data_IF_501168202760
#
_entry.id   IF_501168202760
#
_cell.length_a   1.000
_cell.length_b   1.000
_cell.length_c   1.000
_cell.angle_alpha   90.00
_cell.angle_beta   90.00
_cell.angle_gamma   90.00
#
_symmetry.space_group_name_H-M   'P 1'
#
loop_
_entity.id
_entity.type
_entity.pdbx_description
1 polymer ?
#
# COMPACT_ATOMS: atom_id res chain seq x y z
N UNK A 1 13.20 -53.72 58.93
CA UNK A 1 13.04 -52.22 57.64
C UNK A 1 12.60 -53.05 56.91
N UNK A 2 10.95 -52.83 56.53
CA UNK A 2 10.14 -53.56 55.96
C UNK A 2 10.36 -52.99 54.35
N UNK A 3 9.80 -53.81 53.15
CA UNK A 3 9.76 -53.54 51.75
C UNK A 3 8.92 -52.38 51.19
N UNK A 4 8.12 -51.74 52.64
CA UNK A 4 7.21 -50.73 52.16
C UNK A 4 7.85 -49.28 52.26
N UNK A 5 8.89 -49.16 52.79
CA UNK A 5 9.92 -48.01 53.43
C UNK A 5 10.98 -47.63 52.28
N UNK A 6 10.79 -48.42 51.16
CA UNK A 6 11.70 -48.57 50.37
C UNK A 6 10.50 -47.82 48.84
N UNK A 7 9.36 -48.20 49.03
CA UNK A 7 8.48 -46.99 48.39
C UNK A 7 8.72 -45.68 48.25
N UNK A 8 8.40 -45.46 49.29
CA UNK A 8 7.87 -43.46 49.55
C UNK A 8 9.49 -43.17 49.18
N UNK A 9 10.73 -43.41 48.75
CA UNK A 9 11.90 -42.99 48.50
C UNK A 9 12.18 -43.16 47.00
N UNK A 10 11.63 -44.25 46.30
CA UNK A 10 11.75 -43.89 44.75
C UNK A 10 10.69 -42.84 44.05
N UNK A 11 9.22 -42.24 44.83
CA UNK A 11 8.46 -41.82 43.92
C UNK A 11 8.99 -40.09 44.47
N UNK A 12 10.00 -39.81 45.38
CA UNK A 12 10.04 -38.47 45.47
C UNK A 12 11.51 -38.36 44.74
N UNK A 13 12.43 -39.02 43.80
CA UNK A 13 13.07 -39.08 42.91
C UNK A 13 12.92 -38.95 41.12
N UNK A 14 11.57 -39.27 41.03
CA UNK A 14 11.10 -38.94 39.88
C UNK A 14 10.23 -37.79 39.96
N UNK A 15 9.94 -37.32 40.95
CA UNK A 15 9.57 -35.38 40.66
C UNK A 15 10.86 -34.86 40.98
N UNK A 16 11.94 -35.37 40.50
CA UNK A 16 12.99 -34.37 40.32
C UNK A 16 12.92 -33.30 39.45
N UNK A 17 12.15 -32.55 39.76
CA UNK A 17 11.76 -31.11 39.34
C UNK A 17 13.03 -30.46 38.01
N UNK A 18 12.68 -30.67 36.85
CA UNK A 18 12.80 -30.01 35.76
C UNK A 18 13.27 -28.60 36.30
N UNK A 19 14.34 -28.34 36.90
CA UNK A 19 14.72 -27.23 37.16
C UNK A 19 15.03 -26.18 35.81
N UNK A 20 14.21 -25.49 35.04
CA UNK A 20 13.78 -24.42 34.27
C UNK A 20 15.14 -23.97 34.20
N UNK A 21 16.12 -24.56 33.64
CA UNK A 21 17.33 -23.21 33.37
C UNK A 21 16.98 -21.91 33.16
N UNK A 22 17.25 -20.99 34.23
CA UNK A 22 17.22 -19.75 33.84
C UNK A 22 17.42 -19.07 32.61
N UNK A 23 15.90 -18.71 32.33
CA UNK A 23 16.14 -18.63 30.53
C UNK A 23 16.86 -17.23 30.30
N UNK A 24 18.16 -17.09 30.01
CA UNK A 24 18.87 -16.38 29.65
C UNK A 24 18.18 -15.38 28.71
N UNK A 25 17.98 -13.98 29.54
CA UNK A 25 16.81 -13.41 28.91
C UNK A 25 18.07 -12.43 27.98
N UNK A 26 17.60 -11.98 26.51
CA UNK A 26 18.52 -11.54 25.72
C UNK A 26 17.62 -10.15 25.35
N UNK A 27 18.06 -9.11 24.92
CA UNK A 27 17.55 -7.51 25.05
C UNK A 27 17.82 -7.43 23.29
N UNK A 28 17.04 -7.84 22.89
CA UNK A 28 16.67 -7.82 20.73
C UNK A 28 16.74 -6.34 20.44
N UNK A 29 17.89 -6.39 20.19
CA UNK A 29 18.09 -4.77 19.44
C UNK A 29 17.74 -3.57 20.39
N UNK A 30 18.18 -4.13 21.65
CA UNK A 30 18.22 -3.29 22.76
C UNK A 30 16.40 -2.72 22.98
N UNK A 31 15.72 -3.41 22.45
CA UNK A 31 14.27 -2.91 22.30
C UNK A 31 13.19 -3.89 23.44
N UNK A 32 13.30 -5.14 23.56
CA UNK A 32 12.16 -5.72 24.42
C UNK A 32 13.13 -6.79 25.52
N UNK A 33 13.44 -7.70 26.34
CA UNK A 33 13.38 -8.86 26.86
C UNK A 33 13.01 -9.81 26.17
N UNK A 34 13.40 -10.43 25.19
CA UNK A 34 13.07 -11.99 25.51
C UNK A 34 13.93 -13.35 25.28
N UNK A 35 13.50 -14.31 25.59
CA UNK A 35 14.44 -15.47 25.20
C UNK A 35 15.13 -15.60 24.32
N UNK A 36 16.56 -16.02 24.76
CA UNK A 36 17.67 -15.98 23.36
C UNK A 36 16.84 -16.77 22.33
N UNK A 37 15.76 -17.89 22.11
CA UNK A 37 15.39 -18.17 21.32
C UNK A 37 14.89 -17.82 20.68
N UNK A 38 13.77 -16.91 21.46
CA UNK A 38 13.12 -15.46 20.29
C UNK A 38 13.72 -14.60 19.84
N UNK A 39 14.69 -14.07 20.46
CA UNK A 39 15.53 -13.12 19.67
C UNK A 39 16.04 -13.87 18.35
N UNK A 40 16.98 -15.20 18.59
CA UNK A 40 17.19 -15.50 17.13
C UNK A 40 16.06 -15.69 16.41
N UNK A 41 14.87 -16.08 16.69
CA UNK A 41 13.69 -16.10 15.86
C UNK A 41 13.54 -14.60 15.18
N UNK A 42 13.36 -13.71 15.84
CA UNK A 42 13.41 -12.05 15.23
C UNK A 42 14.46 -11.76 14.28
N UNK A 43 15.52 -12.51 14.34
CA UNK A 43 17.01 -11.84 14.02
C UNK A 43 17.01 -12.47 13.00
N UNK A 44 16.43 -14.27 12.66
CA UNK A 44 16.59 -14.88 11.23
C UNK A 44 15.36 -14.37 9.87
N UNK A 45 14.40 -13.89 10.75
CA UNK A 45 13.11 -13.51 10.46
C UNK A 45 13.63 -12.05 9.55
N UNK A 46 14.28 -11.03 10.27
CA UNK A 46 14.49 -10.22 9.68
C UNK A 46 15.49 -9.83 8.44
N UNK A 47 16.69 -10.81 8.46
CA UNK A 47 17.72 -11.51 7.38
C UNK A 47 16.84 -11.92 6.60
N UNK A 48 15.78 -12.64 6.45
CA UNK A 48 14.84 -13.15 5.76
C UNK A 48 14.07 -12.38 4.87
N UNK A 49 13.59 -11.20 5.61
CA UNK A 49 12.54 -10.11 5.27
C UNK A 49 13.37 -9.04 4.17
N UNK A 50 14.63 -9.06 4.70
CA UNK A 50 15.81 -8.46 4.12
C UNK A 50 15.94 -8.69 2.88
N UNK A 51 16.64 -10.33 2.71
CA UNK A 51 16.96 -11.01 1.99
C UNK A 51 15.52 -11.13 0.28
N UNK A 52 14.26 -11.48 1.29
CA UNK A 52 13.10 -11.65 0.64
C UNK A 52 13.30 -9.91 -0.09
N UNK A 53 13.36 -8.59 0.10
CA UNK A 53 12.67 -7.04 -0.13
C UNK A 53 14.06 -7.71 -1.17
N UNK A 54 15.48 -7.82 -1.30
CA UNK A 54 16.05 -7.46 -2.27
C UNK A 54 16.08 -8.27 -3.49
N UNK A 55 15.85 -9.72 -3.19
CA UNK A 55 15.27 -10.78 -4.11
C UNK A 55 13.98 -10.27 -4.97
N UNK A 56 13.17 -9.79 -4.51
CA UNK A 56 11.80 -9.22 -4.62
C UNK A 56 12.01 -8.16 -5.31
N UNK A 57 12.48 -7.23 -5.33
CA UNK A 57 12.48 -6.09 -6.08
C UNK A 57 13.51 -6.41 -7.23
N UNK A 58 14.39 -7.21 -7.25
CA UNK A 58 15.00 -7.61 -8.38
C UNK A 58 14.55 -8.20 -9.51
N UNK A 59 13.59 -8.98 -8.81
CA UNK A 59 12.71 -10.03 -9.71
C UNK A 59 11.66 -9.20 -9.98
N UNK A 60 11.56 -8.11 -9.37
CA UNK A 60 10.18 -6.79 -10.13
C UNK A 60 11.14 -6.26 -11.09
N UNK A 61 11.75 -5.88 -10.79
CA UNK A 61 12.77 -4.72 -11.34
C UNK A 61 13.55 -5.56 -12.45
N UNK A 62 13.91 -6.72 -12.75
CA UNK A 62 14.44 -7.50 -13.83
C UNK A 62 14.03 -8.32 -14.66
N UNK A 63 13.29 -8.86 -14.06
CA UNK A 63 12.32 -10.02 -14.41
C UNK A 63 10.77 -9.68 -14.84
N UNK A 64 9.95 -8.77 -13.78
CA UNK A 64 8.97 -8.46 -14.47
C UNK A 64 8.85 -7.02 -14.98
N UNK A 65 9.68 -6.47 -15.73
CA UNK A 65 9.59 -5.21 -16.15
C UNK A 65 8.79 -3.83 -16.56
N UNK A 66 7.45 -3.67 -15.99
CA UNK A 66 6.14 -3.56 -16.21
C UNK A 66 6.60 -1.90 -16.60
N UNK A 67 7.75 -1.06 -16.20
CA UNK A 67 8.10 0.01 -16.58
C UNK A 67 7.44 0.71 -17.61
N UNK A 68 7.63 0.34 -18.91
CA UNK A 68 6.92 1.11 -19.60
C UNK A 68 5.48 1.31 -19.92
N UNK A 69 4.25 0.40 -19.11
CA UNK A 69 3.35 0.97 -18.37
C UNK A 69 3.60 2.09 -17.29
N UNK A 70 4.41 1.79 -16.28
CA UNK A 70 4.15 3.06 -15.32
C UNK A 70 4.71 4.30 -16.04
N UNK A 71 5.35 4.86 -16.25
CA UNK A 71 6.29 5.75 -16.82
C UNK A 71 5.14 6.62 -17.83
N UNK A 72 3.82 6.01 -18.33
CA UNK A 72 2.73 6.58 -19.23
C UNK A 72 1.92 7.87 -18.63
N UNK A 73 2.54 7.30 -17.34
CA UNK A 73 1.92 8.44 -16.18
C UNK A 73 2.99 9.78 -16.56
N UNK A 74 3.75 9.94 -17.15
CA UNK A 74 4.07 11.09 -17.01
C UNK A 74 4.78 11.66 -19.14
N UNK A 75 3.68 11.49 -19.88
CA UNK A 75 3.79 11.28 -21.05
C UNK A 75 2.91 12.78 -21.68
N UNK A 76 2.35 13.22 -20.82
CA UNK A 76 1.73 14.49 -21.55
C UNK A 76 1.38 15.53 -20.62
N UNK A 77 1.77 16.53 -20.87
CA UNK A 77 2.04 18.02 -20.45
C UNK A 77 0.93 18.68 -20.56
N UNK A 78 0.44 20.31 -20.44
CA UNK A 78 -0.17 21.07 -20.77
C UNK A 78 0.20 22.23 -21.95
N UNK A 79 1.16 21.89 -22.86
CA UNK A 79 1.73 22.29 -24.23
C UNK A 79 0.64 21.86 -24.92
N UNK A 80 -0.69 20.61 -24.93
CA UNK A 80 -1.33 20.15 -26.19
C UNK A 80 -2.96 21.21 -25.12
N UNK A 81 -2.40 21.70 -24.12
CA UNK A 81 -3.51 22.44 -23.70
C UNK A 81 -3.90 21.45 -22.30
N UNK A 82 -5.18 21.66 -21.83
CA UNK A 82 -5.54 20.83 -20.10
C UNK A 82 -6.12 19.79 -20.48
N UNK A 83 -5.20 18.90 -20.24
CA UNK A 83 -5.05 17.22 -20.13
C UNK A 83 -5.48 16.79 -19.05
N UNK A 84 -5.70 15.66 -18.68
CA UNK A 84 -5.43 15.00 -17.66
C UNK A 84 -3.91 14.49 -17.09
N UNK A 85 -3.41 14.24 -15.88
CA UNK A 85 -2.16 13.94 -15.64
C UNK A 85 -1.59 14.93 -16.26
N UNK A 86 -1.65 16.41 -16.34
CA UNK A 86 -0.70 17.03 -17.21
C UNK A 86 0.51 17.70 -16.64
N UNK A 87 0.35 17.85 -15.17
CA UNK A 87 1.52 18.23 -14.67
C UNK A 87 2.77 17.23 -14.48
N UNK A 88 2.38 16.22 -14.71
CA UNK A 88 3.12 14.93 -14.16
C UNK A 88 4.47 15.13 -15.30
N UNK A 89 3.88 15.46 -16.74
CA UNK A 89 4.68 15.67 -17.87
C UNK A 89 5.25 16.60 -17.57
N UNK A 90 5.15 17.90 -17.34
CA UNK A 90 5.37 19.19 -17.51
C UNK A 90 6.72 18.95 -16.24
N UNK A 91 6.84 18.07 -15.45
CA UNK A 91 7.92 17.62 -14.13
C UNK A 91 9.07 16.79 -15.47
N UNK A 92 9.21 16.35 -16.22
CA UNK A 92 10.54 15.44 -17.52
C UNK A 92 10.64 17.22 -18.35
N UNK A 93 9.36 17.54 -18.64
CA UNK A 93 9.86 18.77 -19.33
C UNK A 93 10.72 20.00 -19.41
N UNK A 94 10.68 20.15 -17.68
CA UNK A 94 11.78 21.19 -17.15
C UNK A 94 13.63 20.33 -17.21
N UNK A 95 13.51 19.64 -17.51
CA UNK A 95 14.81 18.87 -18.01
C UNK A 95 15.25 18.69 -19.77
N UNK A 96 16.76 18.26 -19.80
CA UNK A 96 16.64 18.24 -21.36
C UNK A 96 16.21 17.59 -21.55
N UNK A 97 15.66 16.87 -23.44
CA UNK A 97 15.35 15.74 -23.75
C UNK A 97 15.92 14.30 -23.52
N UNK A 98 17.35 14.53 -23.63
CA UNK A 98 17.86 13.13 -23.51
C UNK A 98 17.97 12.46 -22.00
N UNK A 99 17.09 13.80 -21.35
CA UNK A 99 16.73 12.91 -19.72
C UNK A 99 15.55 12.73 -19.52
N UNK A 100 14.49 12.64 -20.04
CA UNK A 100 13.51 12.08 -20.29
C UNK A 100 13.41 10.93 -19.18
N UNK A 101 13.85 9.79 -19.74
CA UNK A 101 13.59 8.37 -19.28
C UNK A 101 14.18 8.71 -17.96
N UNK A 102 15.13 9.14 -17.72
CA UNK A 102 16.13 9.11 -16.16
C UNK A 102 15.50 9.76 -15.28
N UNK A 103 14.65 10.99 -16.10
CA UNK A 103 13.55 11.77 -15.12
C UNK A 103 12.33 10.84 -14.69
N UNK A 104 11.79 10.29 -16.14
CA UNK A 104 10.37 9.80 -15.40
C UNK A 104 10.75 8.35 -14.85
N UNK A 105 11.95 7.80 -14.64
CA UNK A 105 12.25 6.54 -13.97
C UNK A 105 12.81 6.88 -12.07
N UNK A 106 13.24 8.03 -12.29
CA UNK A 106 13.14 8.71 -11.22
C UNK A 106 12.22 9.27 -10.24
N UNK A 107 11.23 9.41 -11.26
CA UNK A 107 9.70 9.72 -10.64
C UNK A 107 8.92 8.43 -10.35
N UNK A 108 8.99 7.60 -11.06
CA UNK A 108 8.09 6.46 -10.23
C UNK A 108 9.01 6.07 -9.60
N UNK A 109 9.93 5.48 -9.62
CA UNK A 109 10.44 4.71 -7.90
C UNK A 109 10.91 5.72 -6.75
N UNK A 110 10.94 6.93 -7.13
CA UNK A 110 10.92 8.16 -6.16
C UNK A 110 9.06 7.93 -5.54
N UNK A 111 8.45 7.77 -5.86
CA UNK A 111 7.01 7.18 -5.69
C UNK A 111 7.18 5.93 -4.68
N UNK A 112 7.57 5.05 -5.19
CA UNK A 112 7.60 3.59 -4.44
C UNK A 112 8.39 4.02 -3.02
N UNK A 113 9.97 4.55 -3.10
CA UNK A 113 10.62 5.29 -2.08
C UNK A 113 9.75 6.20 -0.86
N UNK A 114 8.88 7.00 -1.10
CA UNK A 114 8.35 7.66 -0.41
C UNK A 114 7.27 7.10 0.39
N UNK A 115 6.83 6.03 -0.36
CA UNK A 115 5.73 5.40 0.20
C UNK A 115 6.33 4.17 1.54
N UNK A 116 7.59 2.92 0.98
CA UNK A 116 8.22 2.74 1.86
C UNK A 116 9.00 3.47 2.70
N UNK A 117 9.66 4.42 2.86
CA UNK A 117 10.02 5.40 3.83
C UNK A 117 8.49 5.63 4.76
N UNK A 118 7.33 5.85 4.49
CA UNK A 118 6.09 6.10 4.99
C UNK A 118 6.27 4.74 5.94
N UNK A 119 5.94 3.88 5.46
CA UNK A 119 5.78 2.44 6.16
C UNK A 119 6.57 1.91 6.80
N UNK A 120 7.76 2.52 6.50
CA UNK A 120 8.77 2.44 7.94
C UNK A 120 8.70 3.21 8.86
N UNK A 121 8.30 4.51 8.69
CA UNK A 121 7.99 5.15 9.89
C UNK A 121 6.84 4.74 10.47
N UNK A 122 5.88 3.94 9.67
CA UNK A 122 4.33 3.34 10.74
C UNK A 122 4.68 2.39 11.26
N UNK A 123 5.79 1.91 10.60
CA UNK A 123 6.48 0.35 11.73
C UNK A 123 7.64 1.21 12.90
N UNK A 124 7.73 1.98 12.87
CA UNK A 124 8.64 2.76 13.87
C UNK A 124 7.79 3.14 14.78
N UNK A 125 6.66 3.83 14.80
CA UNK A 125 5.56 4.34 15.05
C UNK A 125 4.73 3.24 15.94
N UNK A 126 4.84 2.05 15.40
CA UNK A 126 4.33 1.07 16.21
C UNK A 126 5.16 0.30 17.12
N UNK A 127 6.27 0.20 16.74
CA UNK A 127 7.45 0.00 17.47
C UNK A 127 7.81 0.66 18.66
N UNK A 128 7.46 1.91 18.91
CA UNK A 128 8.02 3.47 19.78
C UNK A 128 6.77 3.96 20.60
N UNK A 129 4.94 3.64 20.25
CA UNK A 129 4.12 4.15 21.10
C UNK A 129 4.11 3.75 22.51
N UNK A 130 4.98 2.81 23.18
CA UNK A 130 4.14 2.88 24.67
C UNK A 130 5.38 1.93 25.08
N UNK A 131 5.04 0.83 25.70
CA UNK A 131 6.03 -0.07 26.44
C UNK A 131 6.26 -0.79 25.44
N UNK A 132 7.58 -1.37 25.39
CA UNK A 132 8.58 -2.56 24.12
C UNK A 132 7.60 -3.67 24.53
N UNK A 133 7.38 -4.09 23.84
CA UNK A 133 6.81 -5.97 23.61
C UNK A 133 6.87 -6.53 22.91
N UNK A 134 6.69 -7.71 22.22
CA UNK A 134 7.10 -8.91 21.83
C UNK A 134 5.97 -8.75 20.43
N UNK A 135 4.84 -8.42 20.58
CA UNK A 135 3.81 -8.01 19.81
C UNK A 135 3.81 -7.19 18.88
N UNK A 136 4.33 -5.77 19.84
CA UNK A 136 4.82 -4.64 18.68
C UNK A 136 5.85 -4.93 17.71
N UNK A 137 6.73 -6.00 17.96
CA UNK A 137 7.86 -6.37 17.40
C UNK A 137 7.07 -7.28 16.21
N UNK A 138 6.21 -7.93 16.91
CA UNK A 138 5.46 -9.12 14.86
C UNK A 138 4.74 -7.60 14.14
N UNK A 139 4.26 -7.17 14.74
CA UNK A 139 3.37 -6.39 13.92
C UNK A 139 4.34 -5.12 13.04
N UNK A 140 5.43 -4.88 13.39
CA UNK A 140 6.38 -4.34 12.84
C UNK A 140 7.07 -5.07 11.86
N UNK A 141 6.97 -6.48 12.06
CA UNK A 141 7.35 -6.96 10.88
C UNK A 141 6.65 -7.39 10.02
N UNK A 142 5.18 -7.16 10.13
CA UNK A 142 3.99 -7.48 9.62
C UNK A 142 4.16 -6.23 8.29
N UNK A 143 4.13 -5.47 8.57
CA UNK A 143 3.66 -3.87 8.06
C UNK A 143 4.23 -3.68 6.62
N UNK A 144 5.49 -4.42 6.27
CA UNK A 144 6.65 -4.55 5.11
C UNK A 144 5.91 -5.39 4.46
N UNK A 145 5.24 -6.72 4.77
CA UNK A 145 4.87 -7.74 3.84
C UNK A 145 3.32 -8.17 3.86
N UNK A 146 2.30 -6.90 4.58
CA UNK A 146 1.14 -6.78 4.07
C UNK A 146 0.87 -6.82 2.35
N UNK A 147 -0.45 -7.33 2.26
CA UNK A 147 -0.89 -7.16 0.55
C UNK A 147 -0.83 -5.54 0.13
N UNK A 148 -1.18 -4.50 0.49
CA UNK A 148 -0.94 -3.38 0.45
C UNK A 148 0.19 -2.58 0.59
N UNK A 149 1.33 -3.27 1.32
CA UNK A 149 2.58 -2.90 1.64
C UNK A 149 3.71 -2.62 0.39
N UNK A 150 4.96 -3.24 0.54
CA UNK A 150 5.82 -3.49 -0.56
C UNK A 150 5.42 -4.09 -1.64
N UNK A 151 4.77 -5.29 -1.12
CA UNK A 151 4.49 -5.87 -2.41
C UNK A 151 3.57 -4.60 -3.49
N UNK A 152 2.81 -4.12 -3.63
CA UNK A 152 1.46 -3.47 -4.15
C UNK A 152 2.89 -1.84 -4.55
N UNK A 153 3.57 -1.41 -3.65
CA UNK A 153 4.44 -0.50 -4.33
C UNK A 153 5.30 -0.79 -5.43
N UNK A 154 5.97 -2.20 -5.55
CA UNK A 154 6.68 -2.31 -6.21
C UNK A 154 5.79 -3.08 -7.87
N UNK A 155 5.26 -3.67 -7.42
CA UNK A 155 4.14 -3.98 -8.67
C UNK A 155 3.77 -2.78 -9.26
N UNK A 156 3.41 -1.52 -8.45
CA UNK A 156 2.35 -0.34 -8.91
C UNK A 156 3.39 0.36 -8.55
N UNK A 157 4.34 0.96 -9.18
CA UNK A 157 4.71 2.65 -8.85
C UNK A 157 4.31 3.54 -9.27
N UNK A 158 3.40 3.89 -8.84
CA UNK A 158 2.16 4.91 -9.65
C UNK A 158 2.58 6.05 -8.49
N UNK A 159 2.05 7.40 -9.32
CA UNK A 159 1.97 8.85 -8.39
C UNK A 159 0.65 8.17 -7.29
N UNK A 160 -0.13 7.69 -6.97
CA UNK A 160 -0.65 7.38 -5.93
C UNK A 160 -0.21 7.25 -4.78
N UNK A 161 1.34 6.29 -5.16
CA UNK A 161 2.05 5.89 -3.81
C UNK A 161 2.04 7.18 -2.96
N UNK A 162 2.58 8.56 -3.71
CA UNK A 162 2.77 9.76 -2.75
C UNK A 162 1.59 10.35 -2.17
N UNK A 163 0.59 10.18 -2.34
CA UNK A 163 -0.84 10.12 -1.96
C UNK A 163 -0.85 9.16 -0.55
N UNK A 164 -0.70 7.83 -0.92
CA UNK A 164 -0.29 6.97 0.53
C UNK A 164 0.69 7.30 1.70
N UNK A 165 1.70 7.85 0.88
CA UNK A 165 2.20 8.07 1.92
C UNK A 165 2.32 9.14 2.63
N UNK A 166 1.55 10.53 2.49
CA UNK A 166 1.10 11.49 2.88
C UNK A 166 0.09 10.95 3.73
N UNK A 167 -0.73 10.49 3.33
CA UNK A 167 -1.74 9.57 4.31
C UNK A 167 -1.30 9.21 5.71
N UNK A 168 -0.26 8.56 5.55
CA UNK A 168 0.72 7.76 6.47
C UNK A 168 1.13 8.93 7.31
N UNK A 169 1.99 9.72 6.96
CA UNK A 169 2.39 11.48 7.55
C UNK A 169 1.32 11.87 7.91
N UNK A 170 0.04 12.07 7.61
CA UNK A 170 -1.19 12.79 8.18
C UNK A 170 -1.78 12.21 9.22
N UNK A 171 -2.00 10.97 9.13
CA UNK A 171 -2.32 9.88 10.06
C UNK A 171 -1.28 10.26 11.06
N UNK A 172 -0.31 9.76 11.51
CA UNK A 172 0.94 10.15 12.29
C UNK A 172 0.70 11.60 13.08
N UNK A 173 0.60 12.87 12.00
CA UNK A 173 0.48 14.50 12.74
C UNK A 173 -0.82 14.19 13.55
N UNK A 174 -1.88 13.53 12.95
CA UNK A 174 -3.67 14.41 13.13
C UNK A 174 -3.43 13.37 14.94
N UNK A 175 -2.81 12.21 14.80
CA UNK A 175 -2.53 11.18 16.04
C UNK A 175 -1.92 11.86 17.14
N UNK A 176 -1.02 12.95 17.24
CA UNK A 176 -0.75 13.60 18.46
C UNK A 176 -1.46 14.30 18.85
N UNK A 177 -0.93 14.52 20.30
CA UNK A 177 -2.22 15.80 20.76
C UNK A 177 -1.54 16.67 20.19
N UNK A 178 -2.43 17.22 19.60
CA UNK A 178 -1.76 18.96 19.39
C UNK A 178 -3.00 19.88 19.60
N UNK A 179 -3.12 21.34 19.75
CA UNK A 179 -3.75 22.23 19.46
C UNK A 179 -5.17 21.78 17.80
N UNK A 180 -6.05 22.27 18.38
CA UNK A 180 -7.04 22.63 17.04
C UNK A 180 -6.19 23.63 15.71
N UNK A 181 -5.48 24.47 16.03
CA UNK A 181 -4.87 24.95 15.30
C UNK A 181 -3.95 24.21 14.47
N UNK A 182 -3.34 23.32 14.88
CA UNK A 182 -2.58 22.49 14.25
C UNK A 182 -3.05 21.24 13.90
N UNK A 183 -4.16 21.03 13.98
CA UNK A 183 -4.69 19.37 13.62
C UNK A 183 -5.36 20.55 12.13
N UNK A 184 -5.95 21.59 12.23
CA UNK A 184 -6.49 22.40 11.07
C UNK A 184 -5.64 22.53 9.93
N UNK A 185 -4.43 22.97 10.39
CA UNK A 185 -3.23 23.43 9.59
C UNK A 185 -2.51 22.21 8.87
N UNK A 186 -2.36 21.00 9.78
CA UNK A 186 -2.04 19.82 9.31
C UNK A 186 -3.08 18.96 7.88
N UNK A 187 -4.50 18.83 8.23
CA UNK A 187 -5.74 18.89 7.78
C UNK A 187 -5.53 19.91 6.10
N UNK A 188 -5.35 20.62 6.25
CA UNK A 188 -5.03 21.79 4.97
C UNK A 188 -4.29 21.91 4.23
N UNK A 189 -2.96 21.38 4.74
CA UNK A 189 -1.57 21.00 4.04
C UNK A 189 -2.14 19.69 3.47
N UNK A 190 -2.40 18.91 3.57
CA UNK A 190 -2.54 17.38 3.30
C UNK A 190 -3.66 17.57 2.59
N UNK A 191 -4.84 18.23 2.60
CA UNK A 191 -5.83 18.54 1.23
C UNK A 191 -5.14 19.56 -0.35
N UNK A 192 -4.37 20.35 0.33
CA UNK A 192 -3.67 21.46 -0.82
C UNK A 192 -2.60 20.15 -1.72
N UNK A 193 -1.96 19.21 -0.55
CA UNK A 193 -0.79 18.08 -1.12
C UNK A 193 -2.07 17.27 -2.56
N UNK A 194 -3.23 16.66 -2.01
CA UNK A 194 -3.85 15.93 -3.11
C UNK A 194 -4.77 16.47 -3.72
N UNK A 195 -5.15 18.30 -3.60
CA UNK A 195 -5.27 19.09 -4.52
C UNK A 195 -4.08 18.90 -5.64
N UNK A 196 -2.64 19.21 -5.66
CA UNK A 196 -1.99 19.29 -6.23
C UNK A 196 -1.86 17.57 -6.43
N UNK A 197 -1.87 17.09 -6.33
CA UNK A 197 -1.46 15.04 -6.68
C UNK A 197 -2.54 15.19 -7.83
N UNK A 198 -4.05 16.00 -7.46
CA UNK A 198 -5.37 15.70 -8.51
C UNK A 198 -4.76 16.12 -10.21
N UNK A 199 -3.69 16.83 -9.61
CA UNK A 199 -3.43 17.12 -11.48
C UNK A 199 -2.22 16.58 -11.89
N UNK A 200 -1.74 15.83 -11.04
CA UNK A 200 -0.92 14.07 -11.60
C UNK A 200 -1.57 13.11 -11.98
N UNK A 201 -2.74 13.13 -10.96
CA UNK A 201 -3.92 11.50 -11.25
C UNK A 201 -4.89 12.21 -10.35
N UNK A 202 -5.99 12.67 -10.77
CA UNK A 202 -7.47 12.86 -10.67
C UNK A 202 -7.98 11.95 -9.85
N UNK A 203 -7.67 10.31 -9.86
CA UNK A 203 -8.32 9.66 -9.08
C UNK A 203 -7.86 10.07 -7.59
N UNK A 204 -6.36 10.32 -7.40
CA UNK A 204 -5.96 10.62 -6.08
C UNK A 204 -6.77 10.92 -5.26
N UNK A 205 -7.53 11.94 -5.27
CA UNK A 205 -8.36 12.59 -4.22
C UNK A 205 -9.46 11.71 -3.49
N UNK A 206 -10.11 10.64 -4.49
CA UNK A 206 -10.84 10.02 -4.02
C UNK A 206 -10.56 8.62 -3.38
N UNK A 207 -9.29 8.41 -3.96
CA UNK A 207 -8.56 7.13 -3.46
C UNK A 207 -7.86 7.03 -1.49
N UNK A 208 -7.90 8.24 -1.50
CA UNK A 208 -7.34 8.76 -0.20
C UNK A 208 -8.86 9.41 0.92
N UNK A 209 -10.02 9.85 0.28
CA UNK A 209 -11.10 10.03 1.08
C UNK A 209 -11.59 9.89 2.30
N UNK A 210 -11.51 8.06 2.34
CA UNK A 210 -11.73 7.12 3.34
C UNK A 210 -10.65 7.70 4.66
N UNK A 211 -9.66 7.30 3.95
CA UNK A 211 -8.49 6.90 4.92
C UNK A 211 -8.47 8.57 5.70
N UNK A 212 -8.65 9.59 4.95
CA UNK A 212 -8.71 10.88 5.85
C UNK A 212 -9.74 11.14 6.54
N UNK A 213 -10.86 10.80 6.28
CA UNK A 213 -12.08 10.73 7.14
C UNK A 213 -12.14 10.08 8.58
N UNK A 214 -11.34 8.46 8.16
CA UNK A 214 -10.59 7.81 9.31
C UNK A 214 -9.76 8.19 10.16
N UNK A 215 -8.69 8.97 9.63
CA UNK A 215 -7.66 9.17 10.23
C UNK A 215 -8.03 10.72 11.18
N UNK A 216 -9.10 11.57 11.08
CA UNK A 216 -9.47 12.75 11.37
C UNK A 216 -10.43 12.08 12.57
N UNK A 217 -11.58 11.24 12.11
CA UNK A 217 -12.50 10.04 12.97
C UNK A 217 -12.49 9.87 14.05
N UNK A 218 -11.29 8.87 13.95
CA UNK A 218 -10.65 7.53 15.04
C UNK A 218 -9.73 8.25 16.13
N UNK A 219 -8.57 8.73 15.15
CA UNK A 219 -7.54 8.98 15.55
C UNK A 219 -6.84 10.56 16.17
N UNK A 220 -7.72 11.22 15.45
CA UNK A 220 -7.69 12.64 15.90
C UNK A 220 -7.49 13.10 16.89
N UNK A 221 -7.48 14.04 17.74
CA UNK A 221 -7.26 14.42 18.93
C UNK A 221 -9.24 15.05 19.29
N UNK A 222 -9.32 15.39 21.05
CA UNK A 222 -10.89 15.82 21.45
C UNK A 222 -11.02 17.16 21.29
N UNK A 223 -11.40 17.25 19.53
CA UNK A 223 -11.75 18.53 19.27
C UNK A 223 -13.39 18.20 19.16
N UNK A 224 -13.41 19.40 19.22
CA UNK A 224 -15.20 19.71 18.82
C UNK A 224 -15.63 19.29 17.75
N UNK A 225 -17.10 19.13 17.34
CA UNK A 225 -17.60 18.88 16.10
C UNK A 225 -17.44 19.91 15.30
N UNK A 226 -17.24 21.39 15.52
CA UNK A 226 -17.47 21.51 14.06
C UNK A 226 -15.27 21.59 13.89
N UNK A 227 -14.77 21.48 14.52
CA UNK A 227 -13.58 21.51 14.13
C UNK A 227 -12.78 20.25 13.34
N UNK A 228 -13.87 19.39 13.98
CA UNK A 228 -13.49 18.10 13.64
C UNK A 228 -13.83 18.31 11.77
N UNK A 229 -15.04 18.52 11.34
CA UNK A 229 -15.82 19.01 10.41
C UNK A 229 -15.12 20.05 9.74
N UNK A 230 -14.13 20.75 9.79
CA UNK A 230 -13.33 21.47 9.17
C UNK A 230 -12.20 20.88 8.90
N UNK A 231 -11.38 20.25 9.73
CA UNK A 231 -10.89 19.35 9.05
C UNK A 231 -11.05 18.31 8.23
N UNK A 232 -11.69 17.74 7.89
CA UNK A 232 -12.45 16.95 7.00
C UNK A 232 -12.71 17.57 6.00
N UNK A 233 -13.24 18.69 6.21
CA UNK A 233 -13.10 19.80 5.01
C UNK A 233 -11.79 19.61 4.25
N UNK A 234 -10.84 20.14 5.21
CA UNK A 234 -9.89 20.79 4.33
C UNK A 234 -9.14 19.94 3.97
N UNK A 235 -9.04 18.48 4.21
CA UNK A 235 -8.47 17.52 3.84
C UNK A 235 -8.61 16.84 2.77
N UNK A 236 -10.30 17.34 1.95
CA UNK A 236 -10.89 16.25 1.22
C UNK A 236 -11.18 17.51 0.13
N UNK A 237 -12.17 18.84 0.47
CA UNK A 237 -12.16 19.39 -0.44
C UNK A 237 -11.48 19.85 -1.11
N UNK A 238 -10.37 20.33 -0.89
CA UNK A 238 -9.17 20.76 -2.23
C UNK A 238 -9.05 19.88 -3.25
N UNK A 239 -8.85 18.32 -2.69
CA UNK A 239 -8.69 17.61 -3.69
C UNK A 239 -9.54 17.16 -4.98
N UNK A 240 -10.77 17.04 -4.24
CA UNK A 240 -12.10 16.86 -4.90
C UNK A 240 -12.52 17.96 -5.78
N UNK A 241 -12.33 19.69 -5.07
CA UNK A 241 -12.70 20.63 -6.43
C UNK A 241 -11.83 20.36 -6.96
N UNK A 242 -10.17 20.17 -7.22
CA UNK A 242 -9.37 19.76 -8.28
C UNK A 242 -9.53 18.88 -9.24
N UNK A 243 -9.47 17.69 -8.82
CA UNK A 243 -10.49 16.62 -9.63
C UNK A 243 -11.29 17.12 -11.02
N UNK A 244 -12.68 17.49 -9.59
CA UNK A 244 -14.03 18.11 -10.39
C UNK A 244 -13.35 19.38 -11.29
N UNK A 245 -12.39 20.36 -11.31
CA UNK A 245 -11.87 21.17 -12.61
C UNK A 245 -10.86 20.07 -13.73
N UNK A 246 -9.99 19.32 -13.28
CA UNK A 246 -9.23 18.58 -13.47
C UNK A 246 -10.36 17.65 -15.18
N UNK A 247 -11.75 17.26 -14.36
CA UNK A 247 -12.23 16.22 -15.40
C UNK A 247 -13.27 17.72 -16.04
N UNK A 248 -13.51 18.55 -15.76
CA UNK A 248 -14.35 19.60 -16.42
C UNK A 248 -13.18 21.09 -17.64
N UNK A 249 -12.16 20.94 -17.21
CA UNK A 249 -11.44 21.45 -18.06
C UNK A 249 -10.73 20.88 -18.99
N UNK A 250 -10.84 18.93 -19.02
CA UNK A 250 -10.03 18.28 -19.89
C UNK A 250 -10.75 18.66 -21.33
N UNK A 251 -9.87 18.81 -22.10
CA UNK A 251 -9.77 19.19 -23.37
C UNK A 251 -10.15 17.48 -24.06
N UNK A 252 -11.59 17.28 -24.36
CA UNK A 252 -11.86 15.80 -24.72
C UNK A 252 -11.16 15.63 -26.46
N UNK A 253 -11.44 16.59 -26.88
CA UNK A 253 -10.33 16.54 -28.15
C UNK A 253 -9.65 17.06 -28.32
N UNK A 254 -8.05 17.05 -28.23
CA UNK A 254 -7.18 17.05 -28.52
C UNK A 254 -6.40 15.85 -29.11
N UNK A 255 -6.30 16.38 -30.77
CA UNK A 255 -5.73 15.89 -31.96
C UNK A 255 -4.94 14.14 -30.94
N UNK A 256 -5.13 13.08 -31.14
CA UNK A 256 -4.42 11.97 -30.78
C UNK A 256 -2.92 12.52 -31.32
N UNK A 257 -2.61 12.55 -32.37
CA UNK A 257 -1.99 13.67 -33.11
C UNK A 257 -0.87 14.35 -32.39
N UNK A 258 -1.18 15.36 -31.87
CA UNK A 258 -1.05 16.28 -30.87
C UNK A 258 -0.31 15.49 -29.83
N UNK A 259 -1.01 14.48 -29.14
CA UNK A 259 -0.58 13.90 -27.58
C UNK A 259 0.60 13.07 -27.92
N UNK A 260 0.57 12.15 -29.40
CA UNK A 260 1.10 11.16 -30.02
C UNK A 260 2.64 12.19 -30.40
N UNK A 261 2.69 13.00 -30.99
CA UNK A 261 4.01 13.70 -31.10
C UNK A 261 4.74 14.35 -30.17
N UNK A 262 4.47 14.21 -28.52
CA UNK A 262 4.84 14.92 -27.37
C UNK A 262 5.54 13.97 -27.40
N UNK A 263 5.30 11.93 -27.20
CA UNK A 263 5.91 11.27 -26.88
C UNK A 263 6.99 10.73 -27.27
N UNK A 264 7.96 10.60 -26.41
CA UNK A 264 9.77 10.34 -26.59
C UNK A 264 9.91 9.35 -27.29
N UNK A 265 10.34 9.19 -28.54
CA UNK A 265 11.39 7.42 -28.81
C UNK A 265 12.22 6.93 -28.05
N UNK A 266 12.42 5.40 -27.86
CA UNK A 266 12.94 5.16 -26.80
C UNK A 266 12.56 3.83 -26.66
N UNK A 267 14.01 2.92 -26.93
CA UNK A 267 13.66 1.40 -26.48
C UNK A 267 13.34 0.92 -25.33
N UNK A 268 12.08 0.40 -24.92
CA UNK A 268 12.20 -0.21 -23.41
C UNK A 268 11.45 -1.39 -23.52
N UNK A 269 12.21 -2.04 -22.32
CA UNK A 269 11.55 -3.63 -22.13
C UNK A 269 9.78 -3.47 -22.15
N UNK A 270 9.17 -4.31 -23.01
CA UNK A 270 8.41 -4.92 -23.20
C UNK A 270 7.98 -6.04 -22.83
N UNK A 271 7.37 -6.50 -21.46
CA UNK A 271 6.74 -7.78 -21.16
C UNK A 271 5.89 -8.15 -21.85
N UNK A 272 4.67 -7.12 -22.25
CA UNK A 272 3.52 -7.16 -22.34
C UNK A 272 3.50 -7.98 -24.33
N UNK A 273 4.50 -7.98 -25.09
CA UNK A 273 4.62 -8.53 -26.49
C UNK A 273 5.44 -9.82 -26.64
N UNK A 274 5.69 -10.35 -25.31
CA UNK A 274 6.52 -11.32 -25.09
C UNK A 274 5.48 -12.97 -26.07
N UNK A 275 6.04 -13.68 -26.79
CA UNK A 275 4.95 -14.32 -27.87
C UNK A 275 4.89 -15.63 -26.39
N UNK A 276 3.92 -16.28 -26.96
CA UNK A 276 3.31 -17.31 -26.10
C UNK A 276 4.12 -18.73 -26.92
N UNK A 277 4.76 -19.37 -25.27
CA UNK A 277 6.13 -20.38 -25.46
C UNK A 277 7.32 -19.26 -25.49
N UNK A 278 7.48 -18.10 -25.21
CA UNK A 278 8.68 -17.61 -24.88
C UNK A 278 8.67 -16.94 -23.74
N UNK A 279 7.61 -17.12 -22.61
CA UNK A 279 8.07 -16.52 -21.26
C UNK A 279 9.21 -16.68 -20.62
N UNK A 280 9.47 -18.16 -19.98
CA UNK A 280 10.33 -18.70 -19.80
C UNK A 280 11.83 -18.29 -20.29
N UNK A 281 11.93 -18.36 -21.54
CA UNK A 281 12.91 -17.76 -22.14
C UNK A 281 13.72 -16.10 -22.03
N UNK A 282 12.47 -15.32 -21.73
CA UNK A 282 12.23 -14.15 -21.94
C UNK A 282 12.80 -13.79 -20.17
N UNK A 283 12.26 -14.16 -19.09
CA UNK A 283 12.84 -14.59 -17.76
C UNK A 283 13.84 -15.31 -17.67
N UNK A 284 14.33 -15.67 -18.38
CA UNK A 284 15.96 -16.35 -18.10
C UNK A 284 16.38 -15.02 -18.87
N UNK A 285 16.38 -14.51 -20.03
CA UNK A 285 17.22 -13.50 -20.68
C UNK A 285 17.85 -14.02 -21.39
N UNK A 286 17.33 -15.30 -22.10
CA UNK A 286 17.45 -15.61 -23.31
C UNK A 286 16.55 -15.09 -24.40
N UNK A 287 15.67 -14.02 -24.17
CA UNK A 287 14.79 -13.57 -25.34
C UNK A 287 14.85 -12.14 -24.98
N UNK A 288 14.91 -11.24 -25.86
CA UNK A 288 14.82 -9.53 -25.30
C UNK A 288 13.46 -9.11 -26.38
N UNK A 289 12.44 -8.89 -24.72
CA UNK A 289 11.38 -7.76 -25.27
C UNK A 289 11.45 -6.61 -25.41
N UNK A 290 11.82 -5.67 -26.68
CA UNK A 290 11.66 -4.49 -26.47
C UNK A 290 10.41 -3.75 -27.51
N UNK A 291 9.89 -2.82 -26.58
CA UNK A 291 9.17 -1.84 -28.21
C UNK A 291 9.95 -0.33 -27.71
N UNK A 292 9.49 0.12 -29.09
CA UNK A 292 9.79 1.58 -28.93
C UNK A 292 8.78 2.27 -28.12
N UNK A 293 8.84 3.15 -27.14
CA UNK A 293 8.17 3.67 -26.35
C UNK A 293 6.87 4.46 -26.97
N UNK A 294 7.66 5.76 -28.12
CA UNK A 294 6.52 6.28 -28.95
C UNK A 294 5.36 5.47 -29.33
N UNK A 295 5.64 4.53 -29.78
CA UNK A 295 4.93 3.51 -30.69
C UNK A 295 3.48 2.98 -29.95
N UNK A 296 4.19 2.09 -28.97
CA UNK A 296 3.55 1.83 -27.95
C UNK A 296 2.70 2.74 -27.59
N UNK A 297 3.06 3.59 -26.73
CA UNK A 297 1.95 4.47 -26.37
C UNK A 297 0.93 5.59 -26.44
N UNK A 298 1.62 5.29 -28.09
CA UNK A 298 0.26 5.79 -28.94
C UNK A 298 -0.60 4.83 -29.27
N UNK A 299 -0.41 3.99 -29.44
CA UNK A 299 -1.27 2.74 -30.17
C UNK A 299 -1.94 2.21 -28.75
N UNK A 300 -1.44 2.05 -27.61
CA UNK A 300 -1.88 1.24 -26.10
C UNK A 300 -2.67 2.29 -25.37
N UNK A 301 -2.03 3.45 -25.19
CA UNK A 301 -2.64 4.29 -23.91
C UNK A 301 -3.15 5.58 -24.39
N UNK A 302 -2.64 6.28 -25.71
CA UNK A 302 -3.15 7.36 -25.93
C UNK A 302 -4.78 7.72 -26.07
N UNK A 303 -5.14 6.48 -26.66
CA UNK A 303 -6.70 6.02 -27.03
C UNK A 303 -7.34 6.92 -25.51
N UNK A 304 -7.02 6.45 -24.55
CA UNK A 304 -7.13 6.71 -23.01
C UNK A 304 -7.58 7.85 -22.89
N UNK A 305 -6.56 9.06 -23.07
CA UNK A 305 -6.79 10.16 -23.03
C UNK A 305 -7.87 11.03 -23.27
N UNK A 306 -8.06 11.11 -24.76
CA UNK A 306 -8.98 11.59 -25.13
C UNK A 306 -10.82 10.48 -25.10
N UNK A 307 -10.80 9.36 -24.40
CA UNK A 307 -12.13 8.68 -23.94
C UNK A 307 -12.55 9.88 -23.00
N UNK A 308 -14.08 9.49 -23.25
CA UNK A 308 -15.46 10.30 -21.96
C UNK A 308 -15.35 9.59 -21.04
N UNK A 309 -16.10 10.01 -20.04
CA UNK A 309 -16.60 8.68 -18.57
C UNK A 309 -17.19 7.70 -19.64
N UNK A 310 -17.96 7.73 -20.37
CA UNK A 310 -19.14 6.81 -21.13
C UNK A 310 -18.18 5.32 -21.50
N UNK A 311 -16.97 6.12 -22.39
CA UNK A 311 -16.51 5.10 -22.79
C UNK A 311 -15.56 4.27 -21.81
N UNK A 312 -14.70 5.33 -20.48
CA UNK A 312 -14.11 4.48 -19.60
C UNK A 312 -15.46 3.56 -18.71
N UNK A 313 -16.62 3.33 -18.80
CA UNK A 313 -17.54 2.68 -18.08
C UNK A 313 -17.77 2.15 -19.33
N UNK A 314 -17.90 1.82 -20.49
CA UNK A 314 -17.93 0.96 -21.57
C UNK A 314 -16.55 -0.18 -21.84
N UNK A 315 -15.28 1.06 -21.84
CA UNK A 315 -14.02 -0.50 -21.62
C UNK A 315 -13.92 -1.28 -20.13
N UNK A 316 -14.44 -0.87 -18.82
CA UNK A 316 -14.92 -1.68 -17.99
C UNK A 316 -15.83 -2.60 -18.45
N UNK A 317 -17.01 -2.43 -18.72
CA UNK A 317 -17.61 -3.27 -19.14
C UNK A 317 -17.52 -4.82 -19.82
N UNK A 318 -17.09 -3.93 -21.10
CA UNK A 318 -16.02 -5.25 -22.24
C UNK A 318 -15.15 -6.04 -21.58
N UNK A 319 -14.88 -6.01 -20.07
CA UNK A 319 -13.61 -6.85 -19.34
C UNK A 319 -14.63 -7.99 -19.20
N UNK A 320 -15.65 -8.13 -19.01
CA UNK A 320 -17.14 -9.07 -19.01
C UNK A 320 -16.92 -9.20 -17.53
N UNK A 321 -18.16 -10.13 -17.22
CA UNK A 321 -18.28 -10.28 -15.68
C UNK A 321 -17.56 -10.71 -14.85
N UNK A 322 -16.69 -12.37 -15.58
CA UNK A 322 -16.06 -12.98 -15.01
C UNK A 322 -14.95 -12.40 -14.02
N UNK A 323 -14.14 -11.33 -15.23
CA UNK A 323 -13.08 -10.93 -14.73
C UNK A 323 -13.18 -10.05 -13.49
N UNK A 324 -14.19 -9.07 -13.93
CA UNK A 324 -14.89 -7.92 -12.87
C UNK A 324 -15.25 -8.50 -11.01
N UNK A 325 -16.16 -9.75 -11.44
CA UNK A 325 -16.31 -10.17 -10.36
C UNK A 325 -15.20 -11.12 -9.72
N UNK A 326 -14.04 -11.40 -10.59
CA UNK A 326 -13.04 -12.56 -9.49
C UNK A 326 -11.90 -11.52 -9.37
N UNK A 327 -11.87 -10.09 -9.67
CA UNK A 327 -10.84 -8.94 -9.38
C UNK A 327 -11.81 -8.49 -8.40
N UNK A 328 -12.77 -8.37 -8.01
CA UNK A 328 -13.81 -7.85 -6.97
C UNK A 328 -13.50 -9.16 -5.45
N UNK A 329 -13.83 -9.94 -5.77
CA UNK A 329 -13.84 -10.84 -4.93
C UNK A 329 -12.47 -11.21 -4.49
N UNK A 330 -11.38 -11.18 -5.25
CA UNK A 330 -9.95 -10.95 -4.79
C UNK A 330 -9.40 -10.50 -4.17
N UNK A 331 -9.85 -9.20 -4.36
CA UNK A 331 -9.72 -7.58 -3.61
C UNK A 331 -10.49 -7.80 -2.56
N UNK A 332 -11.16 -7.95 -2.53
CA UNK A 332 -12.34 -7.93 -1.39
C UNK A 332 -11.66 -9.18 -0.35
N UNK A 333 -11.13 -10.16 -0.32
CA UNK A 333 -10.84 -11.32 0.18
C UNK A 333 -9.00 -10.60 0.86
N UNK A 334 -8.40 -10.07 -0.16
CA UNK A 334 -7.01 -9.48 0.25
C UNK A 334 -7.49 -8.54 1.51
N UNK A 335 -8.13 -7.44 1.45
CA UNK A 335 -8.75 -6.97 2.23
C UNK A 335 -9.14 -6.89 3.79
N UNK A 336 -9.95 -8.28 3.55
CA UNK A 336 -10.54 -8.98 4.73
C UNK A 336 -9.59 -9.58 5.91
N UNK A 337 -8.49 -10.58 5.15
CA UNK A 337 -7.68 -11.19 5.13
C UNK A 337 -6.53 -10.00 6.18
N UNK A 338 -6.11 -8.97 5.46
CA UNK A 338 -5.07 -8.28 5.79
C UNK A 338 -5.84 -7.84 7.02
N UNK A 339 -6.45 -7.26 7.18
CA UNK A 339 -7.58 -6.45 8.79
C UNK A 339 -7.85 -8.15 9.49
N UNK A 340 -8.03 -8.71 9.08
CA UNK A 340 -7.83 -9.64 9.97
C UNK A 340 -6.51 -10.25 10.57
N UNK A 341 -5.54 -10.07 9.93
CA UNK A 341 -4.52 -10.41 10.45
C UNK A 341 -3.86 -9.62 11.67
N UNK A 342 -3.65 -7.97 11.15
CA UNK A 342 -4.10 -7.05 11.60
C UNK A 342 -4.39 -7.33 12.96
N UNK A 343 -5.80 -6.85 13.01
CA UNK A 343 -6.68 -7.46 14.28
C UNK A 343 -5.79 -8.16 15.01
N UNK A 344 -5.93 -9.68 14.42
CA UNK A 344 -5.43 -10.83 15.42
C UNK A 344 -3.83 -10.61 15.78
N UNK A 345 -2.62 -10.00 15.44
CA UNK A 345 -1.03 -9.84 16.47
C UNK A 345 -1.09 -8.49 16.64
N UNK A 346 -2.08 -7.52 16.36
CA UNK A 346 -2.41 -6.17 17.26
C UNK A 346 -3.07 -6.50 18.66
N UNK A 347 -4.31 -7.27 18.57
CA UNK A 347 -5.20 -7.97 19.58
C UNK A 347 -6.23 -7.53 19.86
N UNK A 348 -6.27 -6.18 18.99
CA UNK A 348 -7.21 -4.67 19.47
C UNK A 348 -8.28 -5.25 19.11
N UNK A 349 -9.22 -4.87 19.50
CA UNK A 349 -10.92 -5.34 18.63
C UNK A 349 -11.08 -4.47 17.47
N UNK A 350 -11.84 -4.73 16.36
CA UNK A 350 -12.75 -3.98 15.43
C UNK A 350 -13.51 -3.55 15.75
N UNK A 351 -14.39 -4.17 16.92
CA UNK A 351 -15.06 -2.99 17.30
C UNK A 351 -14.85 -1.82 18.22
N UNK A 352 -13.84 -2.26 18.82
CA UNK A 352 -13.13 -0.63 19.62
C UNK A 352 -12.62 0.81 18.72
N UNK A 353 -12.28 0.01 17.63
CA UNK A 353 -12.22 1.04 16.42
C UNK A 353 -13.31 1.68 15.93
N UNK A 354 -14.43 1.20 15.73
CA UNK A 354 -15.41 1.65 15.09
C UNK A 354 -16.21 2.63 15.74
N UNK A 355 -16.27 2.51 17.29
CA UNK A 355 -16.68 2.88 18.48
C UNK A 355 -16.06 4.23 18.90
N UNK A 356 -14.55 3.79 18.11
CA UNK A 356 -13.84 5.44 18.09
C UNK A 356 -13.79 6.40 17.40
N UNK A 357 -14.96 5.76 16.50
CA UNK A 357 -15.45 7.04 15.02
C UNK A 357 -16.11 7.78 15.83
N UNK A 358 -16.01 9.01 15.83
CA UNK A 358 -16.16 10.40 16.18
C UNK A 358 -17.38 10.52 15.40
N UNK A 359 -18.56 11.14 15.67
CA UNK A 359 -19.76 12.02 14.13
C UNK A 359 -20.47 10.06 14.00
N UNK A 360 -20.14 8.87 14.48
CA UNK A 360 -20.67 7.70 13.52
C UNK A 360 -20.37 7.13 12.12
N UNK A 361 -20.74 6.68 11.79
CA UNK A 361 -20.04 5.45 9.99
C UNK A 361 -20.24 6.42 9.19
N UNK A 362 -21.35 7.10 8.98
CA UNK A 362 -22.42 7.66 7.81
C UNK A 362 -20.90 8.52 6.76
N UNK A 363 -19.96 9.32 7.45
CA UNK A 363 -18.87 10.11 6.62
C UNK A 363 -17.91 8.95 5.97
N UNK A 364 -17.43 8.03 6.99
CA UNK A 364 -16.10 6.86 6.47
C UNK A 364 -17.47 6.34 5.08
N UNK A 365 -18.57 6.09 5.33
CA UNK A 365 -19.35 5.65 3.97
C UNK A 365 -19.58 6.33 3.17
N UNK A 366 -19.59 7.86 3.30
CA UNK A 366 -19.93 8.66 1.87
C UNK A 366 -18.57 8.96 1.40
N UNK A 367 -16.89 8.86 2.32
CA UNK A 367 -15.93 8.80 1.74
C UNK A 367 -15.43 7.62 0.62
N UNK A 368 -16.08 6.67 1.60
CA UNK A 368 -16.11 5.13 0.81
C UNK A 368 -16.69 5.00 -0.33
N UNK A 369 -18.23 5.59 -0.73
CA UNK A 369 -18.63 6.20 -2.29
C UNK A 369 -17.82 6.30 -3.15
N UNK A 370 -17.03 7.31 -2.89
CA UNK A 370 -16.15 8.32 -3.80
C UNK A 370 -15.62 6.86 -4.84
N UNK A 371 -15.23 5.68 -4.18
CA UNK A 371 -14.52 4.76 -4.39
C UNK A 371 -15.18 4.21 -5.86
N UNK A 372 -16.51 4.25 -6.06
CA UNK A 372 -17.68 3.76 -6.90
C UNK A 372 -16.95 4.35 -8.46
N UNK A 373 -17.03 5.58 -8.14
CA UNK A 373 -16.52 6.06 -9.76
C UNK A 373 -14.73 5.65 -10.12
N UNK A 374 -14.00 5.21 -9.33
CA UNK A 374 -12.77 4.76 -9.74
C UNK A 374 -13.33 3.19 -9.96
N UNK A 375 -14.01 2.04 -9.20
CA UNK A 375 -14.51 1.06 -9.98
C UNK A 375 -15.39 0.92 -11.48
N UNK A 376 -16.14 1.83 -11.63
CA UNK A 376 -17.18 2.35 -12.82
C UNK A 376 -16.04 2.51 -14.43
N UNK A 377 -14.98 3.43 -13.71
CA UNK A 377 -14.12 3.91 -14.88
C UNK A 377 -13.25 3.05 -15.20
N UNK A 378 -13.10 2.46 -14.19
CA UNK A 378 -10.88 1.47 -13.99
C UNK A 378 -10.75 -0.01 -13.93
N UNK A 379 -10.26 -0.64 -14.49
CA UNK A 379 -10.42 -2.05 -15.25
C UNK A 379 -9.77 -2.58 -14.01
N UNK A 380 -8.95 -2.51 -12.95
CA UNK A 380 -7.98 -2.64 -11.67
C UNK A 380 -8.52 -3.10 -10.59
N UNK A 381 -9.43 -3.44 -10.43
CA UNK A 381 -10.24 -3.73 -9.48
C UNK A 381 -9.59 -4.39 -7.92
N UNK A 382 -8.41 -4.88 -7.73
CA UNK A 382 -7.66 -5.02 -7.03
C UNK A 382 -6.70 -4.41 -6.33
N UNK A 383 -6.30 -3.30 -7.20
CA UNK A 383 -5.73 -2.09 -6.61
C UNK A 383 -6.45 -1.38 -6.07
N UNK A 384 -8.33 -0.89 -6.41
CA UNK A 384 -8.96 -0.32 -5.68
C UNK A 384 -8.94 -0.98 -4.50
N UNK A 385 -9.09 -1.93 -4.21
CA UNK A 385 -9.34 -2.69 -3.05
C UNK A 385 -8.07 -2.57 -1.56
N UNK A 386 -6.72 -2.58 -2.72
CA UNK A 386 -5.70 -2.65 -1.90
C UNK A 386 -5.56 -1.53 -1.32
N UNK A 387 -5.95 -0.03 -1.68
CA UNK A 387 -6.12 1.32 -1.39
C UNK A 387 -7.45 1.34 -0.54
N UNK A 388 -8.66 0.90 -0.33
CA UNK A 388 -8.80 0.80 0.56
C UNK A 388 -8.25 0.45 1.65
N UNK A 389 -7.57 -1.19 1.14
CA UNK A 389 -7.17 -1.86 2.48
C UNK A 389 -6.06 -0.79 3.20
N UNK A 390 -5.06 0.33 2.26
CA UNK A 390 -4.10 1.09 3.09
C UNK A 390 -5.02 2.14 3.71
N UNK A 391 -5.91 2.66 3.39
CA UNK A 391 -7.22 3.62 3.94
C UNK A 391 -7.41 3.14 5.29
N UNK A 392 -7.89 1.75 5.33
CA UNK A 392 -8.26 1.40 6.76
C UNK A 392 -7.09 1.24 7.25
N UNK A 393 -6.05 0.18 6.84
CA UNK A 393 -5.16 -0.53 7.39
C UNK A 393 -4.17 0.54 8.39
N UNK A 394 -3.86 1.22 7.74
CA UNK A 394 -2.78 2.56 8.13
C UNK A 394 -3.71 3.10 9.44
N UNK A 395 -4.57 3.67 9.20
CA UNK A 395 -5.49 4.42 9.90
C UNK A 395 -5.78 3.44 11.47
N UNK A 396 -6.21 2.16 11.42
CA UNK A 396 -6.02 0.90 12.39
C UNK A 396 -5.04 0.39 12.69
N UNK A 397 -3.79 0.41 12.35
CA UNK A 397 -2.55 0.39 13.14
C UNK A 397 -1.85 1.79 13.48
N UNK A 398 -2.07 2.48 13.30
CA UNK A 398 -1.72 4.21 14.05
C UNK A 398 -2.84 4.11 15.27
N UNK A 399 -3.96 3.89 15.13
CA UNK A 399 -5.03 3.53 16.44
C UNK A 399 -4.65 2.65 17.46
N UNK A 400 -4.18 0.96 16.57
CA UNK A 400 -4.01 -0.06 17.25
C UNK A 400 -2.55 0.53 18.68
N UNK A 401 -1.53 0.75 17.69
CA UNK A 401 -0.45 1.24 18.44
C UNK A 401 -0.72 1.90 20.18
N UNK A 402 -1.30 2.58 19.83
CA UNK A 402 -1.71 3.00 21.52
C UNK A 402 -2.39 2.12 22.43
N UNK A 403 -2.13 1.21 22.17
CA UNK A 403 -3.26 0.61 23.22
C UNK A 403 -2.86 -0.78 24.20
N UNK A 404 -2.88 -0.90 25.04
CA UNK A 404 -2.69 -1.76 25.76
C UNK A 404 -2.46 -3.15 25.96
N UNK A 405 -3.30 -3.52 24.68
CA UNK A 405 -3.21 -5.23 24.03
C UNK A 405 -2.11 -5.41 23.35
N UNK A 406 -1.51 -4.10 22.69
CA UNK A 406 -0.35 -4.47 21.86
C UNK A 406 1.13 -4.37 23.16
N UNK A 407 0.68 -4.71 24.61
CA UNK A 407 1.86 -4.87 25.19
C UNK A 407 1.53 -6.15 26.22
N UNK A 408 0.17 -6.96 25.94
CA UNK A 408 0.14 -8.56 26.32
C UNK A 408 1.06 -9.16 25.60
N UNK A 409 1.61 -10.43 26.35
CA UNK A 409 2.63 -11.25 26.23
C UNK A 409 1.97 -12.20 24.75
N UNK A 410 3.00 -12.66 23.82
CA UNK A 410 2.68 -13.50 22.84
C UNK A 410 2.51 -15.25 23.28
N UNK A 411 1.38 -15.85 23.08
CA UNK A 411 1.53 -17.41 22.88
C UNK A 411 2.33 -17.86 22.09
N UNK A 412 3.00 -19.14 21.92
CA UNK A 412 4.02 -19.83 21.02
C UNK A 412 2.62 -20.20 20.16
N UNK A 413 1.75 -20.43 20.28
CA UNK A 413 1.00 -20.56 18.89
C UNK A 413 0.72 -19.55 17.82
N UNK A 414 0.65 -18.39 18.33
CA UNK A 414 0.50 -16.85 18.15
C UNK A 414 1.28 -16.44 16.91
N UNK A 415 3.13 -17.17 17.77
CA UNK A 415 4.47 -16.79 17.12
C UNK A 415 4.19 -17.54 15.64
N UNK A 416 3.91 -19.15 15.76
CA UNK A 416 3.75 -20.28 14.57
C UNK A 416 3.29 -19.67 13.88
N UNK A 417 1.53 -18.92 13.84
CA UNK A 417 0.97 -18.08 12.90
C UNK A 417 1.41 -17.09 12.14
N UNK A 418 2.22 -16.35 12.84
CA UNK A 418 2.63 -15.60 12.56
C UNK A 418 4.02 -15.77 11.43
N UNK A 419 4.50 -16.55 11.76
CA UNK A 419 5.74 -16.81 11.08
C UNK A 419 5.37 -17.17 9.26
N UNK A 420 4.46 -18.14 9.45
CA UNK A 420 3.26 -18.63 8.38
C UNK A 420 2.93 -17.62 8.00
N UNK A 421 2.02 -16.67 7.88
CA UNK A 421 1.51 -15.61 7.68
C UNK A 421 2.21 -14.68 6.89
N UNK A 422 3.45 -14.07 7.99
CA UNK A 422 4.85 -13.15 7.25
C UNK A 422 5.44 -14.00 5.96
N UNK A 423 5.72 -15.31 5.81
CA UNK A 423 5.84 -16.00 4.81
C UNK A 423 5.46 -16.10 3.86
N UNK A 424 4.22 -16.74 3.92
CA UNK A 424 2.98 -16.51 2.83
C UNK A 424 2.65 -15.28 2.20
N UNK A 425 2.46 -14.52 3.05
CA UNK A 425 2.68 -12.55 2.61
C UNK A 425 3.91 -12.61 1.53
N UNK A 426 4.99 -12.91 1.94
CA UNK A 426 6.28 -12.46 1.54
C UNK A 426 5.82 -13.67 0.29
N UNK A 427 6.11 -14.43 -0.03
CA UNK A 427 5.91 -15.01 -1.08
C UNK A 427 4.89 -15.67 -2.13
N UNK A 428 3.78 -14.88 -1.65
CA UNK A 428 2.52 -14.72 -2.78
C UNK A 428 1.54 -13.41 -3.27
N UNK A 429 1.82 -13.04 -4.41
CA UNK A 429 2.03 -11.17 -4.78
C UNK A 429 -0.13 -11.21 -4.63
N UNK A 430 -0.38 -11.01 -3.33
CA UNK A 430 -1.57 -11.19 -3.62
C UNK A 430 -2.34 -9.86 -4.14
N UNK A 431 -1.34 -8.56 -4.32
CA UNK A 431 -1.97 -7.46 -5.08
C UNK A 431 -1.45 -6.78 -6.11
N UNK A 432 -0.53 -8.62 -6.82
CA UNK A 432 -0.34 -8.35 -8.12
C UNK A 432 -1.76 -8.74 -8.67
N UNK A 433 -1.71 -7.68 -10.11
CA UNK A 433 -2.38 -7.50 -11.02
C UNK A 433 -3.03 -8.60 -11.47
N UNK A 434 -4.53 -9.56 -11.51
CA UNK A 434 -4.82 -10.69 -12.10
C UNK A 434 -4.29 -10.81 -13.65
N UNK A 435 -4.71 -9.60 -14.49
CA UNK A 435 -4.47 -9.93 -16.17
C UNK A 435 -2.79 -9.68 -16.51
N UNK A 436 -2.19 -9.10 -15.62
CA UNK A 436 -0.78 -9.55 -16.10
C UNK A 436 -0.08 -11.00 -15.80
N UNK A 437 -0.96 -11.78 -14.80
CA UNK A 437 -0.77 -13.35 -14.55
C UNK A 437 -2.07 -14.16 -15.40
N UNK A 438 -2.68 -14.00 -16.18
CA UNK A 438 -3.63 -14.63 -16.76
C UNK A 438 -3.26 -14.68 -17.77
N UNK A 439 -2.99 -13.50 -18.46
CA UNK A 439 -2.49 -13.48 -20.54
C UNK A 439 -0.67 -14.23 -20.33
N UNK A 440 -0.33 -14.76 -19.13
CA UNK A 440 1.41 -15.37 -19.31
C UNK A 440 0.70 -16.94 -18.35
N UNK A 441 -0.72 -16.98 -17.79
CA UNK A 441 -0.71 -18.43 -17.69
C UNK A 441 -1.73 -19.03 -18.38
N UNK A 442 -2.26 -17.98 -19.15
CA UNK A 442 -3.06 -19.28 -20.26
C UNK A 442 -3.33 -18.71 -21.43
N UNK A 443 -1.87 -18.75 -22.16
CA UNK A 443 -1.64 -18.95 -23.81
C UNK A 443 -1.29 -20.29 -23.89
#
# INVERSE_FOLDING_TARGET
MSISDLGEAVTHLVDGGAAQAPQELSTFLNYTALSRRRARFYSALAVFLLIWLVVYTYLVVKVIPLAIYWISYYSADYSAGFVRRGLAGEIPDAFPEQHYFTVVYALTWGAVVAYCAGLAFLAYRVLFSGRRSERRLMVAFLIPVLPFAVTFALFGPRPELYGAAALIAFTLLISRRGSARAALAVSACFGLFLALLAFVHEAIPLEFALGSVLAIAAVGGSDSAQIRRACMALAILPGLLASGVVMLATRANIAKQQLCAMVPHGLIENPFVVPPGRQVDYLLGRYDSVSDYHDWMCQAVVPYFGGDFSDAVRSVANQGFPVLAGGFLHGLIVVIGSMWLIQYFTGVGWKQFVGRIRGGIGLPLLALALMVPLFATGVDWIRWWTLIAIDIGVVYLVFAAGRAEMERPVPRRQLKIFAAAAIILALVPFSGPTRYSTDWVTF
#
